data_IF_874345632621
#
_entry.id   IF_874345632621
#
_cell.length_a   1.000
_cell.length_b   1.000
_cell.length_c   1.000
_cell.angle_alpha   90.00
_cell.angle_beta   90.00
_cell.angle_gamma   90.00
#
_symmetry.space_group_name_H-M   'P 1'
#
loop_
_entity.id
_entity.type
_entity.pdbx_description
1 polymer ?
#
# COMPACT_ATOMS: atom_id res chain seq x y z
N UNK A 1 -8.56 6.79 14.30
CA UNK A 1 -7.27 7.15 13.51
C UNK A 1 -7.02 6.59 11.98
N UNK A 2 -7.17 6.49 11.03
CA UNK A 2 -6.92 5.76 10.00
C UNK A 2 -5.26 6.05 9.79
N UNK A 3 -4.48 4.66 9.73
CA UNK A 3 -3.32 4.64 9.65
C UNK A 3 -2.80 4.69 8.22
N UNK A 4 -1.87 5.88 8.46
CA UNK A 4 -1.03 6.25 7.11
C UNK A 4 0.49 6.38 7.92
N UNK A 5 0.92 4.96 6.89
CA UNK A 5 2.56 4.86 6.98
C UNK A 5 3.36 5.17 6.02
N UNK A 6 4.62 6.38 6.55
CA UNK A 6 5.41 6.72 5.98
C UNK A 6 6.59 6.49 5.77
N UNK A 7 6.77 5.69 4.61
CA UNK A 7 7.99 5.10 4.16
C UNK A 7 9.38 6.24 3.64
N UNK A 8 10.32 6.62 4.83
CA UNK A 8 11.62 7.43 4.67
C UNK A 8 12.97 6.68 3.51
N UNK A 9 12.73 7.45 2.40
CA UNK A 9 14.21 6.70 1.57
C UNK A 9 14.99 7.87 1.74
N UNK A 10 15.94 8.20 0.58
CA UNK A 10 16.87 8.82 0.80
C UNK A 10 16.59 10.45 0.75
N UNK A 11 15.71 10.59 -0.15
CA UNK A 11 15.28 11.91 -0.59
C UNK A 11 13.79 11.78 -0.64
N UNK A 12 13.04 10.94 -0.66
CA UNK A 12 11.53 11.00 -0.80
C UNK A 12 11.03 10.01 0.19
N UNK A 13 9.66 10.36 0.56
CA UNK A 13 8.63 9.49 1.43
C UNK A 13 7.90 9.18 0.98
N UNK A 14 7.43 7.54 0.76
CA UNK A 14 5.99 7.07 0.42
C UNK A 14 5.42 7.16 1.41
N UNK A 15 4.21 7.22 0.91
CA UNK A 15 2.89 7.13 1.91
C UNK A 15 1.60 6.36 1.45
N UNK A 16 1.60 5.83 2.63
CA UNK A 16 0.29 4.47 2.24
C UNK A 16 -1.00 4.46 2.92
N UNK A 17 -2.16 4.04 2.77
CA UNK A 17 -3.03 4.43 3.16
C UNK A 17 -3.24 2.79 3.52
N UNK A 18 -2.57 2.44 4.86
CA UNK A 18 -2.85 0.70 5.13
C UNK A 18 -4.06 0.63 6.00
N UNK A 19 -4.18 -0.63 5.81
CA UNK A 19 -5.59 -1.31 6.17
C UNK A 19 -6.71 -0.79 6.28
N UNK A 20 -7.45 -0.14 5.22
CA UNK A 20 -8.53 -0.09 5.08
C UNK A 20 -9.86 -0.48 5.78
N UNK A 21 -9.76 -1.80 5.40
CA UNK A 21 -10.47 -2.50 5.77
C UNK A 21 -10.91 -2.31 7.58
N UNK A 22 -9.78 -2.15 8.17
CA UNK A 22 -9.67 -2.10 9.95
C UNK A 22 -10.77 -0.71 9.69
N UNK A 23 -10.74 0.36 8.82
CA UNK A 23 -11.98 1.24 9.31
C UNK A 23 -13.09 1.21 8.12
N UNK A 24 -13.60 -0.04 8.29
CA UNK A 24 -14.78 -0.38 7.16
C UNK A 24 -14.93 0.52 6.24
N UNK A 25 -13.59 1.18 5.46
CA UNK A 25 -13.53 2.67 4.29
C UNK A 25 -14.60 2.09 3.21
N UNK A 26 -15.29 2.52 2.87
CA UNK A 26 -15.98 2.14 1.48
C UNK A 26 -14.74 3.23 0.77
N UNK A 27 -15.40 2.47 -1.30
CA UNK A 27 -14.74 2.69 -2.11
C UNK A 27 -14.43 4.55 -2.10
N UNK A 28 -15.80 5.40 -1.75
CA UNK A 28 -15.62 6.93 -2.23
C UNK A 28 -14.95 7.82 -1.07
N UNK A 29 -14.73 7.16 0.17
CA UNK A 29 -14.39 6.95 1.19
C UNK A 29 -12.63 7.56 1.30
N UNK A 30 -11.86 5.84 0.20
CA UNK A 30 -10.63 5.91 -0.03
C UNK A 30 -10.03 6.82 -0.79
N UNK A 31 -11.46 7.41 -2.24
CA UNK A 31 -11.33 7.74 -3.31
C UNK A 31 -11.22 9.88 -2.78
N UNK A 32 -11.99 9.56 -1.58
CA UNK A 32 -12.34 11.31 -1.43
C UNK A 32 -10.32 11.36 -0.28
N UNK A 33 -10.09 10.25 0.62
CA UNK A 33 -8.72 10.74 1.51
C UNK A 33 -7.95 10.87 0.46
N UNK A 34 -7.53 9.71 -0.34
CA UNK A 34 -6.70 9.85 -1.47
C UNK A 34 -6.43 11.68 -2.34
N UNK A 35 -7.68 11.90 -2.52
CA UNK A 35 -7.49 13.42 -3.07
C UNK A 35 -7.49 14.34 -2.21
N UNK A 36 -8.02 14.40 -1.04
CA UNK A 36 -8.30 15.87 -0.42
C UNK A 36 -7.34 15.48 1.05
N UNK A 37 -6.37 14.90 0.94
CA UNK A 37 -5.34 14.61 2.16
C UNK A 37 -4.75 15.78 1.95
N UNK A 38 -4.18 16.53 3.10
CA UNK A 38 -2.98 17.76 2.66
C UNK A 38 -1.93 17.15 2.73
N UNK A 39 -1.89 15.99 2.76
CA UNK A 39 -0.17 15.56 2.29
C UNK A 39 -0.53 14.50 1.50
N UNK A 40 0.05 14.17 -0.02
CA UNK A 40 -0.19 13.70 -0.96
C UNK A 40 -0.02 11.99 -0.18
N UNK A 41 -1.23 10.62 -0.43
CA UNK A 41 -0.59 9.83 -0.24
C UNK A 41 -0.52 9.11 -1.80
N UNK A 42 0.20 8.35 -1.73
CA UNK A 42 0.86 7.78 -2.73
C UNK A 42 0.35 6.24 -3.30
N UNK A 43 -0.23 5.64 -2.31
CA UNK A 43 -0.86 4.26 -2.07
C UNK A 43 -1.39 3.74 -1.60
N UNK A 44 -2.43 2.83 -1.79
CA UNK A 44 -3.28 2.02 -1.10
C UNK A 44 -2.94 0.95 -0.37
N UNK A 45 -3.19 0.14 0.79
CA UNK A 45 -3.06 -0.81 0.93
C UNK A 45 -4.60 -2.59 0.42
N UNK A 46 -3.49 -3.28 -0.44
CA UNK A 46 -4.94 -4.43 -0.80
C UNK A 46 -5.02 -5.93 0.00
N UNK A 47 -4.27 -5.85 1.24
CA UNK A 47 -4.17 -6.72 2.26
C UNK A 47 -4.67 -6.22 3.73
N UNK A 48 -4.87 -7.07 4.44
CA UNK A 48 -5.25 -7.07 6.11
C UNK A 48 -4.10 -8.34 6.87
N UNK A 49 -2.96 -7.93 7.46
CA UNK A 49 -2.40 -8.72 8.51
C UNK A 49 -2.08 -10.45 7.21
N UNK A 50 -1.54 -9.69 5.80
CA UNK A 50 -0.91 -10.62 4.94
C UNK A 50 -2.51 -10.89 4.28
N UNK A 51 -3.32 -11.05 4.30
CA UNK A 51 -4.83 -11.96 3.82
C UNK A 51 -5.32 -10.83 2.58
N UNK A 52 -5.40 -11.30 1.29
CA UNK A 52 -5.69 -10.40 0.44
C UNK A 52 -7.08 -9.82 0.61
N UNK A 53 -7.17 -8.45 0.50
CA UNK A 53 -8.89 -7.79 0.34
C UNK A 53 -9.29 -6.98 -0.97
N UNK A 54 -10.03 -7.91 -1.78
CA UNK A 54 -10.11 -8.25 -3.02
C UNK A 54 -11.11 -6.73 -3.17
N UNK A 55 -12.21 -6.44 -1.95
CA UNK A 55 -13.17 -5.12 -2.05
C UNK A 55 -11.98 -4.08 -2.32
N UNK A 56 -11.07 -4.00 -2.29
CA UNK A 56 -9.60 -2.87 -2.23
C UNK A 56 -8.99 -2.65 -3.16
N UNK A 57 -9.31 -4.24 -4.13
CA UNK A 57 -8.17 -4.34 -5.46
C UNK A 57 -8.59 -4.07 -6.35
N UNK A 58 -9.57 -3.20 -6.70
CA UNK A 58 -10.51 -2.73 -7.96
C UNK A 58 -10.50 -1.31 -8.45
N UNK A 59 -11.19 -1.55 -9.99
CA UNK A 59 -10.69 -0.12 -10.92
C UNK A 59 -10.92 1.50 -10.67
N UNK A 60 -11.71 1.06 -9.31
CA UNK A 60 -12.83 2.26 -8.88
C UNK A 60 -11.95 3.16 -7.75
N UNK A 61 -10.79 2.47 -7.54
CA UNK A 61 -9.46 3.20 -6.83
C UNK A 61 -8.27 3.00 -7.21
N UNK A 62 -8.51 4.23 -8.62
CA UNK A 62 -7.35 4.14 -9.55
C UNK A 62 -6.08 4.64 -9.08
N UNK A 63 -5.52 4.12 -7.95
CA UNK A 63 -4.26 4.63 -7.28
C UNK A 63 -3.46 3.27 -7.20
N UNK A 64 -1.95 3.43 -6.99
CA UNK A 64 -1.54 1.93 -6.86
C UNK A 64 -1.81 1.36 -5.43
N UNK A 65 -1.65 0.06 -5.48
CA UNK A 65 -2.44 -1.06 -5.06
C UNK A 65 -1.26 -1.83 -4.29
N UNK A 66 -0.56 -1.78 -3.14
CA UNK A 66 0.48 -2.73 -2.54
C UNK A 66 -0.06 -3.73 -1.37
N UNK A 67 0.76 -4.49 -1.14
CA UNK A 67 0.24 -5.48 -0.44
C UNK A 67 1.10 -5.81 0.47
N UNK A 68 1.07 -6.20 1.98
CA UNK A 68 1.98 -6.27 2.92
C UNK A 68 1.34 -6.56 3.65
N UNK A 69 2.40 -7.92 4.93
CA UNK A 69 1.98 -8.62 5.76
C UNK A 69 1.64 -8.20 6.91
N UNK A 70 2.25 -7.22 7.16
CA UNK A 70 1.95 -6.39 8.45
C UNK A 70 2.15 -7.01 9.70
N UNK A 71 3.45 -8.21 9.32
CA UNK A 71 3.90 -9.04 10.35
C UNK A 71 3.97 -8.45 11.58
N UNK A 72 3.50 -9.10 12.80
CA UNK A 72 3.93 -8.40 13.97
C UNK A 72 4.33 -9.89 15.37
N UNK A 73 4.28 -10.44 14.25
CA UNK A 73 5.14 -11.80 15.14
C UNK A 73 5.63 -13.07 13.77
N UNK A 74 6.69 -13.45 13.69
CA UNK A 74 7.30 -14.56 12.73
C UNK A 74 6.45 -15.71 12.51
N UNK A 75 5.56 -15.63 12.54
CA UNK A 75 4.38 -16.00 11.91
C UNK A 75 3.72 -15.58 11.09
N UNK A 76 3.38 -14.33 10.93
CA UNK A 76 2.85 -13.43 10.33
C UNK A 76 3.69 -13.01 8.82
N UNK A 77 5.13 -13.53 9.02
CA UNK A 77 6.10 -12.99 7.97
C UNK A 77 5.57 -14.00 6.74
N UNK A 78 5.85 -12.78 5.11
CA UNK A 78 5.61 -13.99 4.08
C UNK A 78 4.22 -14.30 3.48
N UNK A 79 3.74 -13.84 4.31
CA UNK A 79 2.24 -14.00 3.74
C UNK A 79 1.89 -13.81 2.31
N UNK A 80 2.64 -12.33 2.51
CA UNK A 80 2.28 -11.30 1.10
C UNK A 80 3.58 -10.13 1.17
N UNK A 81 3.52 -9.67 0.00
CA UNK A 81 4.43 -8.81 -0.87
C UNK A 81 4.24 -7.79 -1.84
N UNK A 82 5.00 -7.00 -2.32
CA UNK A 82 5.06 -6.70 -3.42
C UNK A 82 6.47 -6.73 -4.18
N UNK A 83 6.75 -7.43 -5.32
CA UNK A 83 7.63 -7.12 -6.36
C UNK A 83 8.13 -6.70 -7.36
N UNK A 84 9.09 -6.20 -7.19
CA UNK A 84 9.67 -5.21 -8.24
C UNK A 84 11.04 -5.73 -8.96
N UNK A 85 11.50 -5.01 -10.01
CA UNK A 85 12.92 -5.50 -10.46
C UNK A 85 13.78 -4.66 -9.26
N UNK A 86 14.93 -5.44 -9.34
CA UNK A 86 16.03 -5.34 -8.38
C UNK A 86 16.19 -4.06 -8.31
N UNK A 87 16.65 -3.42 -7.04
CA UNK A 87 16.44 -2.04 -6.82
C UNK A 87 17.14 -2.14 -5.17
N UNK A 88 18.40 -1.49 -5.30
CA UNK A 88 19.13 -1.13 -3.94
C UNK A 88 18.70 0.22 -3.50
N UNK A 89 18.19 1.16 -4.22
CA UNK A 89 17.64 2.12 -3.87
C UNK A 89 16.26 2.37 -3.14
N UNK A 90 15.96 3.11 -2.24
CA UNK A 90 14.48 3.19 -1.92
C UNK A 90 13.69 4.30 -2.42
N UNK A 91 14.32 5.07 -3.03
CA UNK A 91 13.75 5.97 -4.01
C UNK A 91 13.29 5.43 -5.22
N UNK A 92 13.82 4.40 -5.82
CA UNK A 92 13.50 4.32 -7.42
C UNK A 92 12.59 2.89 -6.75
N UNK A 93 12.29 2.24 -5.99
CA UNK A 93 11.54 1.46 -5.12
C UNK A 93 9.72 2.26 -4.73
N UNK A 94 10.31 3.57 -4.49
CA UNK A 94 8.66 4.32 -4.55
C UNK A 94 8.33 5.06 -5.70
N UNK A 95 9.16 5.26 -6.69
CA UNK A 95 9.05 5.55 -8.35
C UNK A 95 8.31 4.09 -8.97
N UNK A 96 8.71 3.40 -8.56
CA UNK A 96 8.05 2.08 -9.28
C UNK A 96 6.69 1.84 -8.96
N UNK A 97 6.41 1.78 -7.28
CA UNK A 97 5.20 2.02 -7.02
C UNK A 97 4.40 3.38 -7.30
N UNK A 98 5.01 4.27 -7.36
CA UNK A 98 3.81 5.00 -7.39
C UNK A 98 3.64 5.29 -8.95
N UNK A 99 4.75 4.22 -10.53
CA UNK A 99 4.00 4.19 -11.65
C UNK A 99 3.27 2.88 -11.42
N UNK A 100 2.77 2.24 -10.73
CA UNK A 100 2.30 0.68 -10.67
C UNK A 100 2.99 0.04 -11.37
N UNK A 101 4.69 -0.17 -11.03
CA UNK A 101 5.51 -0.86 -11.92
C UNK A 101 5.90 -1.59 -10.74
N UNK A 102 4.95 -3.31 -10.39
CA UNK A 102 5.10 -3.88 -9.67
C UNK A 102 4.68 -5.13 -9.47
N UNK A 103 4.69 -6.17 -8.56
CA UNK A 103 3.79 -7.23 -8.84
C UNK A 103 3.25 -7.54 -7.47
N UNK A 104 2.06 -8.00 -7.12
CA UNK A 104 1.47 -8.10 -5.53
C UNK A 104 1.77 -9.93 -5.84
N UNK A 105 2.54 -10.43 -4.41
CA UNK A 105 2.66 -11.68 -4.66
C UNK A 105 1.94 -12.45 -2.98
N UNK A 106 1.03 -13.60 -2.83
CA UNK A 106 0.78 -14.30 -1.93
C UNK A 106 1.11 -15.24 -1.74
N UNK A 107 1.26 -15.84 -0.48
CA UNK A 107 1.96 -17.05 -0.01
C UNK A 107 0.52 -18.20 0.63
#
# INVERSE_FOLDING_TARGET
HQHLLEIFGKKDVLRVLCHPRNYYLSTDEINQRMRSAPIQIDAIEVSHRGFYTPEYNISQIPYPQIATDDAHELRDVARCWIETEECKNPDRLFKAIRASQFQIKMA
#
